data_IF_999013252665
#
_entry.id   IF_999013252665
#
_cell.length_a   1.000
_cell.length_b   1.000
_cell.length_c   1.000
_cell.angle_alpha   90.00
_cell.angle_beta   90.00
_cell.angle_gamma   90.00
#
_symmetry.space_group_name_H-M   'P 1'
#
loop_
_entity.id
_entity.type
_entity.pdbx_description
1 polymer ?
#
# COMPACT_ATOMS: atom_id res chain seq x y z
N UNK A 1 25.29 25.67 4.03
CA UNK A 1 23.91 26.93 4.26
C UNK A 1 23.15 26.93 3.51
N UNK A 2 23.59 26.93 2.20
CA UNK A 2 22.03 26.87 0.94
C UNK A 2 21.71 25.82 0.41
N UNK A 3 22.18 24.17 1.09
CA UNK A 3 21.68 23.72 0.39
C UNK A 3 20.56 22.88 1.65
N UNK A 4 20.28 23.49 2.60
CA UNK A 4 19.41 23.04 3.83
C UNK A 4 17.57 23.84 3.72
N UNK A 5 17.99 25.05 3.29
CA UNK A 5 17.14 25.74 2.77
C UNK A 5 16.07 25.73 1.76
N UNK A 6 16.71 24.87 0.79
CA UNK A 6 15.74 24.33 -0.78
C UNK A 6 15.12 22.68 -0.49
N UNK A 7 15.38 22.38 1.07
CA UNK A 7 14.87 21.26 1.08
C UNK A 7 13.22 21.46 2.37
N UNK A 8 13.14 23.13 2.26
CA UNK A 8 12.63 23.07 3.28
C UNK A 8 10.94 23.35 2.98
N UNK A 9 10.61 23.65 1.81
CA UNK A 9 9.43 24.27 1.02
C UNK A 9 8.97 23.47 -0.44
N UNK A 10 9.71 22.29 -0.31
CA UNK A 10 9.44 21.42 -1.79
C UNK A 10 7.95 20.67 -1.62
N UNK A 11 6.77 21.11 -1.86
CA UNK A 11 5.69 20.53 -1.88
C UNK A 11 6.00 19.23 -2.92
N UNK A 12 5.93 18.00 -2.28
CA UNK A 12 5.84 16.84 -3.66
C UNK A 12 4.91 17.24 -4.96
N UNK A 13 5.40 17.42 -5.84
CA UNK A 13 4.52 17.30 -7.19
C UNK A 13 3.63 15.89 -7.47
N UNK A 14 2.63 16.10 -7.78
CA UNK A 14 1.88 15.07 -8.65
C UNK A 14 2.29 13.49 -8.26
N UNK A 15 3.38 13.66 -9.71
CA UNK A 15 3.67 12.54 -10.04
C UNK A 15 4.89 11.55 -8.73
N UNK A 16 5.22 12.89 -8.14
CA UNK A 16 6.09 12.28 -6.71
C UNK A 16 5.26 11.32 -5.54
N UNK A 17 4.18 12.21 -5.22
CA UNK A 17 2.95 11.59 -4.86
C UNK A 17 2.72 9.96 -5.21
N UNK A 18 2.53 9.84 -6.82
CA UNK A 18 2.07 8.53 -7.43
C UNK A 18 2.99 7.69 -7.02
N UNK A 19 4.50 8.08 -7.66
CA UNK A 19 5.27 7.47 -7.06
C UNK A 19 5.94 7.09 -5.52
N UNK A 20 5.45 8.13 -4.48
CA UNK A 20 5.80 7.58 -3.12
C UNK A 20 4.24 6.65 -2.94
N UNK A 21 2.86 6.62 -3.30
CA UNK A 21 1.71 5.86 -3.24
C UNK A 21 2.22 3.95 -3.84
N UNK A 22 3.46 4.29 -4.62
CA UNK A 22 3.66 2.85 -5.62
C UNK A 22 4.40 2.48 -4.99
N UNK A 23 5.73 3.00 -4.03
CA UNK A 23 6.92 2.73 -3.73
C UNK A 23 6.20 2.04 -2.23
N UNK A 24 5.73 2.92 -1.31
CA UNK A 24 4.94 2.01 -0.11
C UNK A 24 4.06 0.94 -0.34
N UNK A 25 3.53 1.09 -1.30
CA UNK A 25 2.48 -0.31 -1.70
C UNK A 25 3.59 -1.58 -2.07
N UNK A 26 4.34 -1.31 -3.38
CA UNK A 26 5.36 -2.31 -3.69
C UNK A 26 6.22 -2.72 -2.43
N UNK A 27 6.69 -2.02 -1.66
CA UNK A 27 6.96 -2.66 -0.47
C UNK A 27 6.26 -2.97 0.63
N UNK A 28 5.10 -2.75 0.92
CA UNK A 28 4.03 -3.49 1.77
C UNK A 28 3.51 -4.58 1.50
N UNK A 29 3.30 -4.81 -0.02
CA UNK A 29 2.57 -6.21 -0.69
C UNK A 29 3.46 -7.45 -0.08
N UNK A 30 4.83 -8.07 -0.42
CA UNK A 30 5.23 -8.87 0.18
C UNK A 30 4.76 -9.14 1.53
N UNK A 31 5.05 -8.75 2.66
CA UNK A 31 4.84 -8.80 3.89
C UNK A 31 3.33 -8.87 3.81
N UNK A 32 2.66 -7.80 3.37
CA UNK A 32 1.05 -8.20 3.59
C UNK A 32 0.61 -9.81 2.92
N UNK A 33 1.17 -9.96 2.06
CA UNK A 33 0.63 -11.15 0.78
C UNK A 33 0.89 -12.27 2.34
N UNK A 34 2.49 -12.35 2.40
CA UNK A 34 2.99 -13.46 3.28
C UNK A 34 2.29 -13.63 4.40
N UNK A 35 1.64 -12.76 5.01
CA UNK A 35 0.67 -12.43 6.40
C UNK A 35 -0.81 -12.95 6.08
N UNK A 36 -1.23 -12.84 4.90
CA UNK A 36 -2.70 -12.88 4.55
C UNK A 36 -2.80 -14.27 3.97
N UNK A 37 -2.04 -15.13 2.96
CA UNK A 37 -2.30 -15.87 2.40
C UNK A 37 -2.68 -17.17 2.94
N UNK A 38 -2.07 -17.25 4.20
CA UNK A 38 -2.74 -18.68 5.04
C UNK A 38 -3.99 -18.45 5.53
N UNK A 39 -4.61 -17.23 5.51
CA UNK A 39 -5.71 -17.26 5.94
C UNK A 39 -6.89 -16.80 4.96
N UNK A 40 -6.61 -15.74 3.59
CA UNK A 40 -7.53 -15.93 2.71
C UNK A 40 -8.45 -17.08 2.15
N UNK A 41 -7.22 -18.04 1.81
CA UNK A 41 -8.18 -18.95 0.40
C UNK A 41 -9.23 -19.55 1.15
N UNK A 42 -9.80 -19.61 2.17
CA UNK A 42 -11.31 -20.15 2.61
C UNK A 42 -12.34 -18.72 2.62
N UNK A 43 -12.39 -17.84 3.07
CA UNK A 43 -13.06 -16.70 2.93
C UNK A 43 -13.60 -16.17 1.68
N UNK A 44 -14.61 -15.70 1.51
CA UNK A 44 -15.35 -14.88 0.63
C UNK A 44 -14.60 -13.91 0.45
N UNK A 45 -14.89 -13.10 -1.11
CA UNK A 45 -14.05 -11.80 -1.54
C UNK A 45 -13.97 -10.48 -0.59
N UNK A 46 -15.13 -10.58 0.39
CA UNK A 46 -15.64 -9.47 0.69
C UNK A 46 -14.83 -9.73 2.48
N UNK A 47 -14.77 -11.06 2.90
CA UNK A 47 -13.76 -11.07 4.15
C UNK A 47 -12.41 -10.74 3.97
N UNK A 48 -11.81 -11.80 2.87
CA UNK A 48 -10.95 -11.39 2.72
C UNK A 48 -9.77 -10.06 2.16
N UNK A 49 -11.39 -9.08 1.96
CA UNK A 49 -10.74 -8.02 1.77
C UNK A 49 -10.77 -7.26 3.00
N UNK A 50 -11.48 -7.02 3.36
CA UNK A 50 -11.50 -6.89 4.90
C UNK A 50 -10.59 -7.25 6.05
N UNK A 51 -10.34 -8.37 5.71
CA UNK A 51 -9.13 -9.17 6.25
C UNK A 51 -7.66 -8.37 5.89
N UNK A 52 -7.74 -8.65 4.39
CA UNK A 52 -6.40 -7.97 4.02
C UNK A 52 -6.46 -6.35 4.50
N UNK A 53 -7.64 -5.85 4.26
CA UNK A 53 -7.39 -4.43 4.54
C UNK A 53 -6.79 -3.66 6.11
N UNK A 54 -7.14 -4.77 7.44
CA UNK A 54 -7.20 -4.72 8.39
C UNK A 54 -5.47 -4.71 8.49
N UNK A 55 -5.09 -6.27 8.14
CA UNK A 55 -3.80 -6.19 8.19
C UNK A 55 -2.58 -5.14 7.46
N UNK A 56 -3.27 -4.60 6.12
CA UNK A 56 -2.54 -3.78 5.37
C UNK A 56 -2.15 -2.40 6.28
N UNK A 57 -2.63 -1.83 7.15
CA UNK A 57 -2.98 -0.53 7.80
C UNK A 57 -1.39 -0.34 8.49
N UNK A 58 -1.13 -1.55 9.69
CA UNK A 58 -0.10 -1.27 9.96
C UNK A 58 1.02 -1.67 9.56
N UNK A 59 1.38 -2.11 8.28
CA UNK A 59 2.57 -2.54 7.45
C UNK A 59 2.70 -1.07 6.72
N UNK A 60 1.69 -1.10 6.45
CA UNK A 60 1.94 0.54 5.07
C UNK A 60 2.00 1.73 6.14
N UNK A 61 1.71 1.85 7.42
CA UNK A 61 1.84 2.96 8.33
C UNK A 61 3.63 2.79 8.22
N UNK A 62 4.15 1.75 8.81
CA UNK A 62 5.60 1.07 8.65
C UNK A 62 6.59 1.47 7.81
N UNK A 63 5.95 0.71 6.13
CA UNK A 63 6.63 0.97 5.16
C UNK A 63 6.82 3.03 4.83
N UNK A 64 5.32 3.41 5.04
CA UNK A 64 5.18 4.87 4.51
C UNK A 64 6.81 5.59 5.51
N UNK A 65 6.75 5.84 6.90
CA UNK A 65 7.27 6.30 7.87
C UNK A 65 9.19 6.15 7.02
N UNK A 66 9.38 4.47 6.59
CA UNK A 66 10.69 4.45 6.15
C UNK A 66 11.05 5.15 4.79
N UNK A 67 9.71 5.41 3.85
CA UNK A 67 9.83 5.75 2.73
C UNK A 67 10.22 7.35 2.81
N UNK A 68 9.39 8.13 3.98
CA UNK A 68 9.60 9.72 4.38
C UNK A 68 10.56 9.93 5.20
N UNK A 69 11.50 9.18 5.89
CA UNK A 69 12.67 9.50 6.39
C UNK A 69 13.93 9.56 5.35
N UNK A 70 13.35 9.80 4.17
CA UNK A 70 14.46 9.85 3.13
C UNK A 70 13.96 11.00 2.29
N UNK A 71 13.45 12.12 2.30
CA UNK A 71 13.23 12.72 1.23
C UNK A 71 12.21 13.61 1.22
N UNK A 72 11.24 13.86 2.43
CA UNK A 72 10.33 15.05 2.30
C UNK A 72 9.67 15.13 3.39
N UNK A 73 9.69 16.50 3.88
CA UNK A 73 8.25 17.46 4.42
C UNK A 73 7.14 17.83 4.35
N UNK A 74 6.25 16.18 4.72
CA UNK A 74 4.99 15.98 4.50
C UNK A 74 4.14 16.12 5.18
N UNK A 75 3.10 17.06 5.23
CA UNK A 75 2.13 17.33 6.71
C UNK A 75 1.67 15.60 6.88
N UNK A 76 1.01 15.71 8.03
CA UNK A 76 0.48 14.60 8.77
C UNK A 76 -1.00 14.54 7.64
N UNK A 77 -1.94 14.86 7.27
CA UNK A 77 -2.68 15.31 6.62
C UNK A 77 -2.45 13.93 5.06
N UNK A 78 -1.32 14.87 4.57
CA UNK A 78 -1.06 14.42 3.18
C UNK A 78 -0.12 12.89 3.49
N UNK A 79 0.34 12.40 4.47
CA UNK A 79 0.91 11.27 4.65
C UNK A 79 -0.06 10.32 5.07
N UNK A 80 -1.30 10.43 5.54
CA UNK A 80 -2.51 9.88 6.09
C UNK A 80 -3.22 9.17 4.72
N UNK A 81 -3.13 10.44 3.90
CA UNK A 81 -3.68 10.27 2.01
C UNK A 81 -3.15 9.30 1.38
N UNK A 82 -1.63 9.47 1.59
CA UNK A 82 -1.09 8.42 1.13
C UNK A 82 -0.87 6.89 1.33
N UNK A 83 -0.96 7.10 2.98
CA UNK A 83 -1.32 5.90 3.65
C UNK A 83 -2.72 4.91 3.08
N UNK A 84 -3.90 5.75 2.97
CA UNK A 84 -4.96 5.01 2.39
C UNK A 84 -5.01 4.99 1.38
N UNK A 85 -4.02 5.15 -0.15
CA UNK A 85 -3.57 4.77 -1.62
C UNK A 85 -3.21 3.92 -1.81
N UNK A 86 -2.19 3.67 -0.62
CA UNK A 86 -1.23 2.57 -0.72
C UNK A 86 -1.66 1.33 0.24
N UNK A 87 -2.78 1.31 0.52
CA UNK A 87 -3.70 0.71 1.41
C UNK A 87 -4.41 0.09 0.58
N UNK A 88 -4.92 0.99 0.39
CA UNK A 88 -6.05 0.55 -1.37
C UNK A 88 -5.11 -0.23 -2.10
N UNK A 89 -4.21 -0.03 -2.67
CA UNK A 89 -3.75 -0.36 -3.50
C UNK A 89 -2.98 -1.88 -3.46
N UNK A 90 -2.11 -2.12 -1.93
CA UNK A 90 -2.20 -3.33 -1.40
C UNK A 90 -3.38 -4.31 -1.36
N UNK A 91 -4.14 -3.82 -1.05
CA UNK A 91 -5.81 -4.57 -0.90
C UNK A 91 -5.77 -4.81 -2.54
N UNK A 92 -5.89 -4.40 -3.44
CA UNK A 92 -5.73 -4.87 -4.86
C UNK A 92 -5.05 -5.85 -5.34
N UNK A 93 -3.51 -5.63 -4.89
CA UNK A 93 -2.49 -6.97 -4.89
C UNK A 93 -2.37 -7.51 -4.28
N UNK A 94 -3.16 -7.94 -3.23
CA UNK A 94 -3.10 -9.64 -2.85
C UNK A 94 -4.32 -10.06 -2.73
N UNK A 95 -5.39 -9.67 -3.09
CA UNK A 95 -6.10 -10.05 -3.91
C UNK A 95 -6.63 -10.25 -5.46
N UNK A 96 -5.88 -9.87 -6.21
CA UNK A 96 -5.33 -10.49 -7.57
C UNK A 96 -4.80 -10.98 -7.79
N UNK A 97 -3.69 -11.40 -6.72
CA UNK A 97 -2.69 -12.51 -6.70
C UNK A 97 -3.74 -13.16 -6.25
N UNK A 98 -4.46 -13.63 -4.95
CA UNK A 98 -5.45 -14.81 -4.72
C UNK A 98 -6.37 -15.39 -5.69
N UNK A 99 -6.47 -14.64 -6.53
CA UNK A 99 -7.93 -14.72 -7.66
C UNK A 99 -7.19 -15.20 -8.73
N UNK A 100 -6.13 -14.71 -9.00
CA UNK A 100 -5.14 -15.88 -10.11
C UNK A 100 -4.87 -17.19 -9.62
N UNK A 101 -4.20 -17.46 -8.46
CA UNK A 101 -3.67 -18.78 -7.76
C UNK A 101 -4.98 -19.56 -7.72
N UNK A 102 -6.27 -19.09 -7.64
CA UNK A 102 -7.90 -20.16 -7.51
C UNK A 102 -8.11 -20.41 -9.39
N UNK A 103 -7.88 -21.67 -10.02
CA UNK A 103 -8.59 -21.71 -11.22
C UNK A 103 -9.56 -21.25 -11.21
N UNK A 104 -10.38 -22.04 -10.07
CA UNK A 104 -11.65 -21.63 -9.65
C UNK A 104 -12.74 -20.67 -10.17
N UNK A 105 -12.22 -19.58 -9.67
CA UNK A 105 -12.73 -17.90 -9.87
C UNK A 105 -13.03 -17.86 -11.03
N UNK A 106 -12.06 -17.86 -12.56
CA UNK A 106 -12.16 -17.65 -13.72
C UNK A 106 -13.11 -18.42 -14.53
N UNK A 107 -13.92 -19.10 -13.86
CA UNK A 107 -15.06 -20.36 -14.49
C UNK A 107 -16.90 -19.23 -13.66
N UNK A 108 -16.75 -18.36 -13.18
CA UNK A 108 -18.00 -17.74 -12.52
C UNK A 108 -18.18 -16.24 -12.98
N UNK A 109 -17.43 -16.00 -13.32
CA UNK A 109 -17.26 -14.38 -13.78
C UNK A 109 -17.36 -14.35 -15.36
N UNK A 110 -17.67 -15.46 -16.27
CA UNK A 110 -17.44 -15.27 -17.28
C UNK A 110 -18.90 -15.66 -18.06
#
# INVERSE_FOLDING_TARGET
MIHYLKQLLARPGRQELINLVRQVSDRSFPIVQQQAVSRIGTMSLAEARGYVRARARGVVRRQLEVCLTRRYAIDAALQERIGLHACERVVHLVIGEMLAATPAVRRRAA
#
